data_IF_936839675528
#
_entry.id   IF_936839675528
#
_cell.length_a   1.000
_cell.length_b   1.000
_cell.length_c   1.000
_cell.angle_alpha   90.00
_cell.angle_beta   90.00
_cell.angle_gamma   90.00
#
_symmetry.space_group_name_H-M   'P 1'
#
loop_
_entity.id
_entity.type
_entity.pdbx_description
1 polymer ?
#
# COMPACT_ATOMS: atom_id res chain seq x y z
N UNK A 1 -6.40 -35.48 -0.44
CA UNK A 1 -7.46 -36.06 -1.03
C UNK A 1 -7.64 -37.44 -0.18
N UNK A 2 -6.88 -38.14 0.46
CA UNK A 2 -6.38 -39.67 0.59
C UNK A 2 -7.15 -39.73 1.91
N UNK A 3 -8.02 -38.75 2.44
CA UNK A 3 -8.73 -38.66 3.98
C UNK A 3 -10.10 -38.82 3.76
N UNK A 4 -10.70 -38.29 2.37
CA UNK A 4 -12.05 -38.20 2.15
C UNK A 4 -12.57 -39.47 1.47
N UNK A 5 -11.45 -40.18 0.83
CA UNK A 5 -11.56 -41.44 0.10
C UNK A 5 -12.10 -42.82 1.54
N UNK A 6 -11.07 -42.63 2.47
CA UNK A 6 -10.95 -43.08 4.10
C UNK A 6 -12.35 -43.27 4.65
N UNK A 7 -12.96 -41.91 4.85
CA UNK A 7 -13.83 -42.21 5.57
C UNK A 7 -15.29 -42.04 4.76
N UNK A 8 -15.25 -42.40 3.03
CA UNK A 8 -16.39 -42.90 2.50
C UNK A 8 -16.73 -44.24 2.39
N UNK A 9 -14.98 -44.83 2.53
CA UNK A 9 -15.30 -46.31 2.97
C UNK A 9 -15.25 -47.28 4.02
N UNK A 10 -15.31 -46.57 4.87
CA UNK A 10 -15.72 -46.92 6.35
C UNK A 10 -17.59 -46.05 6.41
N UNK A 11 -18.32 -45.41 5.94
CA UNK A 11 -19.55 -45.30 6.12
C UNK A 11 -20.30 -46.46 4.78
N UNK A 12 -19.74 -46.92 3.56
CA UNK A 12 -20.11 -48.20 3.23
C UNK A 12 -19.92 -49.10 3.27
N UNK A 13 -19.38 -49.43 4.54
CA UNK A 13 -18.77 -50.66 4.72
C UNK A 13 -20.22 -50.78 6.34
N UNK A 14 -20.37 -49.82 6.92
CA UNK A 14 -21.35 -49.43 8.33
C UNK A 14 -22.29 -50.01 7.79
N UNK A 15 -22.95 -49.46 6.26
CA UNK A 15 -24.44 -49.46 5.80
C UNK A 15 -24.39 -50.55 5.40
N UNK A 16 -23.53 -51.20 4.99
CA UNK A 16 -23.81 -52.78 4.43
C UNK A 16 -23.71 -53.78 5.96
N UNK A 17 -23.07 -53.88 6.53
CA UNK A 17 -23.11 -55.09 7.91
C UNK A 17 -24.57 -54.08 8.45
N UNK A 18 -25.42 -53.77 8.47
CA UNK A 18 -26.69 -53.77 9.45
C UNK A 18 -27.66 -54.47 8.43
N UNK A 19 -28.05 -54.89 7.10
CA UNK A 19 -28.49 -55.56 6.59
C UNK A 19 -28.67 -57.06 6.57
N UNK A 20 -29.04 -57.31 7.84
CA UNK A 20 -29.55 -58.79 8.07
C UNK A 20 -31.05 -58.87 7.59
N UNK A 21 -31.70 -59.86 6.76
CA UNK A 21 -32.25 -60.90 6.34
C UNK A 21 -32.78 -61.84 6.98
N UNK A 22 -34.43 -62.33 7.22
CA UNK A 22 -34.88 -63.24 7.86
C UNK A 22 -35.80 -63.23 6.24
N UNK A 23 -36.33 -64.52 6.28
CA UNK A 23 -37.17 -65.05 5.51
C UNK A 23 -38.53 -65.90 6.11
N UNK A 24 -39.80 -65.95 6.09
CA UNK A 24 -40.86 -66.39 6.61
C UNK A 24 -41.84 -67.01 5.54
N UNK A 25 -42.05 -68.23 5.90
CA UNK A 25 -42.52 -68.89 4.43
C UNK A 25 -44.83 -68.87 4.64
N UNK A 26 -45.25 -68.26 3.92
CA UNK A 26 -47.11 -68.59 4.12
C UNK A 26 -47.05 -68.58 3.05
N UNK A 27 -48.21 -69.18 2.02
CA UNK A 27 -48.93 -69.82 1.42
C UNK A 27 -48.09 -70.03 -0.03
N UNK A 28 -47.29 -70.71 -0.23
CA UNK A 28 -47.33 -71.01 -1.59
C UNK A 28 -46.62 -70.07 -2.70
N UNK A 29 -46.16 -68.81 -2.51
CA UNK A 29 -45.38 -67.71 -3.47
C UNK A 29 -44.61 -66.84 -2.34
N UNK A 30 -43.20 -67.10 -2.85
CA UNK A 30 -42.77 -66.23 -2.27
C UNK A 30 -42.79 -64.98 -2.54
N UNK A 31 -43.17 -63.79 -1.99
CA UNK A 31 -43.20 -62.31 -1.90
C UNK A 31 -42.35 -61.69 -1.46
N UNK A 32 -41.43 -60.58 -1.91
CA UNK A 32 -40.29 -59.95 -1.21
C UNK A 32 -41.51 -59.21 -0.58
N UNK A 33 -41.68 -58.97 1.02
CA UNK A 33 -41.98 -57.60 1.45
C UNK A 33 -40.82 -57.32 1.71
N UNK A 34 -40.18 -56.09 1.16
CA UNK A 34 -39.25 -54.97 1.75
C UNK A 34 -39.84 -54.46 2.86
N UNK A 35 -39.56 -54.77 4.06
CA UNK A 35 -39.37 -54.41 5.00
C UNK A 35 -38.09 -53.31 5.20
N UNK A 36 -39.12 -51.97 4.90
CA UNK A 36 -37.71 -50.84 4.85
C UNK A 36 -37.82 -50.53 7.01
N UNK A 37 -36.48 -51.31 6.80
CA UNK A 37 -36.00 -51.21 8.26
C UNK A 37 -35.84 -49.42 8.45
N UNK A 38 -36.97 -48.69 9.31
CA UNK A 38 -36.49 -46.97 9.50
C UNK A 38 -35.31 -47.33 9.89
N UNK A 39 -34.01 -46.38 10.18
CA UNK A 39 -33.17 -45.75 10.91
C UNK A 39 -33.67 -45.50 12.06
N UNK A 40 -32.85 -46.55 13.11
CA UNK A 40 -33.24 -46.07 14.54
C UNK A 40 -32.89 -44.94 14.85
N UNK A 41 -33.84 -43.82 15.58
CA UNK A 41 -33.62 -42.32 15.94
C UNK A 41 -32.39 -42.15 16.78
N UNK A 42 -32.05 -43.53 17.65
CA UNK A 42 -30.66 -43.71 18.69
C UNK A 42 -29.15 -43.80 17.37
N UNK A 43 -29.37 -44.54 16.09
CA UNK A 43 -28.41 -44.78 15.52
C UNK A 43 -27.98 -43.51 14.70
N UNK A 44 -28.90 -42.89 14.22
CA UNK A 44 -28.54 -41.45 13.67
C UNK A 44 -28.35 -40.09 14.39
N UNK A 45 -28.60 -40.40 15.86
CA UNK A 45 -28.10 -39.35 17.49
C UNK A 45 -26.83 -39.87 17.38
N UNK A 46 -26.34 -41.02 17.46
CA UNK A 46 -24.98 -41.74 17.90
C UNK A 46 -24.05 -40.88 16.22
N UNK A 47 -24.48 -41.29 14.96
CA UNK A 47 -23.68 -40.78 13.80
C UNK A 47 -23.67 -39.69 14.32
N UNK A 48 -24.59 -38.62 14.41
CA UNK A 48 -24.51 -37.38 14.04
C UNK A 48 -23.61 -36.16 15.41
N UNK A 49 -23.66 -37.36 16.38
CA UNK A 49 -23.06 -36.91 17.62
C UNK A 49 -21.49 -37.26 17.28
N UNK A 50 -20.75 -38.12 16.42
CA UNK A 50 -19.74 -38.23 15.85
C UNK A 50 -19.32 -37.30 15.24
N UNK A 51 -19.74 -37.03 13.97
CA UNK A 51 -19.90 -35.80 13.24
C UNK A 51 -19.71 -34.48 13.67
N UNK A 52 -20.68 -34.36 14.71
CA UNK A 52 -20.22 -32.98 15.51
C UNK A 52 -19.11 -32.41 16.01
N UNK A 53 -18.71 -33.82 16.82
CA UNK A 53 -17.22 -34.35 17.60
C UNK A 53 -16.21 -33.87 16.54
N UNK A 54 -15.91 -34.75 15.61
CA UNK A 54 -14.79 -34.67 14.30
C UNK A 54 -14.65 -33.63 13.83
N UNK A 55 -15.97 -32.40 13.50
CA UNK A 55 -15.74 -31.52 12.65
C UNK A 55 -15.46 -30.27 13.62
N UNK A 56 -15.86 -30.55 14.92
CA UNK A 56 -15.49 -29.26 16.20
C UNK A 56 -14.28 -28.95 16.18
N UNK A 57 -13.50 -30.57 16.20
CA UNK A 57 -11.88 -30.79 16.43
C UNK A 57 -11.58 -30.01 15.09
N UNK A 58 -11.91 -30.35 14.10
CA UNK A 58 -11.20 -29.87 12.47
C UNK A 58 -11.38 -27.91 12.86
N UNK A 59 -12.14 -27.60 13.44
CA UNK A 59 -12.17 -26.12 13.31
C UNK A 59 -10.68 -25.49 13.97
N UNK A 60 -10.19 -25.40 14.76
CA UNK A 60 -9.34 -25.19 15.92
C UNK A 60 -8.18 -25.74 14.97
N UNK A 61 -7.67 -26.51 13.38
CA UNK A 61 -6.47 -26.46 13.25
C UNK A 61 -6.42 -25.50 12.13
N UNK A 62 -7.69 -24.62 11.73
CA UNK A 62 -7.43 -23.78 10.85
C UNK A 62 -7.30 -22.01 10.57
N UNK A 63 -6.63 -22.18 12.51
CA UNK A 63 -6.40 -20.84 12.93
C UNK A 63 -5.52 -19.48 12.57
N UNK A 64 -4.18 -21.25 13.02
CA UNK A 64 -2.84 -20.68 12.91
C UNK A 64 -2.08 -20.56 11.49
N UNK A 65 -2.09 -19.63 10.94
CA UNK A 65 -1.28 -19.74 9.73
C UNK A 65 0.04 -19.57 10.14
N UNK A 66 0.62 -20.11 9.56
CA UNK A 66 2.21 -19.93 9.67
C UNK A 66 3.13 -18.64 9.73
N UNK A 67 3.68 -18.38 10.46
CA UNK A 67 4.64 -16.94 10.15
C UNK A 67 5.26 -16.72 8.93
N UNK A 68 5.41 -18.08 7.96
CA UNK A 68 6.39 -17.34 6.83
C UNK A 68 4.88 -17.22 5.87
N UNK A 69 3.22 -17.83 6.25
CA UNK A 69 2.58 -17.63 5.43
C UNK A 69 1.92 -16.04 5.32
N UNK A 70 2.24 -15.74 6.48
CA UNK A 70 1.63 -14.54 7.19
C UNK A 70 2.37 -13.38 6.46
N UNK A 71 3.75 -13.59 6.41
CA UNK A 71 4.69 -12.96 5.63
C UNK A 71 4.29 -12.92 4.66
N UNK A 72 3.88 -13.68 3.50
CA UNK A 72 3.46 -13.86 2.19
C UNK A 72 2.57 -13.32 1.63
N UNK A 73 1.55 -13.13 2.49
CA UNK A 73 0.25 -12.76 2.50
C UNK A 73 0.38 -10.93 2.55
N UNK A 74 1.35 -10.58 3.41
CA UNK A 74 1.82 -9.35 3.82
C UNK A 74 2.24 -8.19 2.48
N UNK A 75 3.41 -8.89 1.47
CA UNK A 75 3.44 -9.09 0.64
C UNK A 75 2.56 -8.61 -0.98
N UNK A 76 2.04 -9.74 -0.65
CA UNK A 76 0.76 -9.53 -1.75
C UNK A 76 -0.35 -8.65 -1.72
N UNK A 77 -0.69 -7.92 -0.56
CA UNK A 77 -1.25 -7.40 -0.13
C UNK A 77 -0.68 -5.88 -0.14
N UNK A 78 0.54 -5.65 -0.22
CA UNK A 78 1.47 -4.62 -0.36
C UNK A 78 1.08 -3.97 -1.53
N UNK A 79 1.58 -4.71 -2.49
CA UNK A 79 1.93 -4.88 -3.63
C UNK A 79 0.38 -5.09 -5.02
N UNK A 80 -0.41 -5.48 -3.96
CA UNK A 80 -2.34 -4.82 -3.95
C UNK A 80 -2.68 -3.31 -3.84
N UNK A 81 -1.85 -2.47 -2.93
CA UNK A 81 -1.75 -1.65 -2.23
C UNK A 81 -1.47 -0.70 -3.76
N UNK A 82 0.54 -0.72 -3.43
CA UNK A 82 0.83 -0.18 -4.72
C UNK A 82 0.52 -0.03 -5.72
N UNK A 83 -0.18 -0.94 -6.57
CA UNK A 83 -0.63 -1.25 -7.66
C UNK A 83 -1.30 -0.17 -7.84
N UNK A 84 -2.58 -0.35 -6.74
CA UNK A 84 -4.08 0.61 -6.41
C UNK A 84 -3.12 2.36 -6.24
N UNK A 85 -2.75 2.10 -5.88
CA UNK A 85 -1.71 3.90 -5.54
C UNK A 85 -1.72 4.24 -7.41
N UNK A 86 -0.77 3.68 -7.96
CA UNK A 86 -0.51 3.69 -8.85
C UNK A 86 -1.25 4.07 -10.63
N UNK A 87 -2.14 3.24 -9.99
CA UNK A 87 -3.86 3.41 -10.74
C UNK A 87 -4.53 4.62 -10.46
N UNK A 88 -4.54 5.33 -8.97
CA UNK A 88 -4.95 6.21 -9.05
C UNK A 88 -4.45 7.02 -9.45
N UNK A 89 -3.15 7.37 -9.23
CA UNK A 89 -2.00 8.28 -9.72
C UNK A 89 -2.26 8.43 -11.01
N UNK A 90 -2.41 7.65 -12.06
CA UNK A 90 -2.41 7.67 -13.58
C UNK A 90 -3.62 8.22 -13.67
N UNK A 91 -4.69 7.87 -13.03
CA UNK A 91 -6.22 9.16 -13.08
C UNK A 91 -5.98 10.39 -12.81
N UNK A 92 -5.45 10.32 -11.37
CA UNK A 92 -5.62 12.04 -10.49
C UNK A 92 -4.26 12.79 -10.68
N UNK A 93 -3.18 12.13 -11.25
CA UNK A 93 -1.85 12.90 -11.46
C UNK A 93 -1.40 13.02 -10.24
N UNK A 94 -2.03 12.46 -9.07
CA UNK A 94 -1.37 12.76 -7.89
C UNK A 94 -1.57 11.47 -6.67
N UNK A 95 -1.13 11.34 -5.69
CA UNK A 95 -1.12 10.27 -5.09
C UNK A 95 -2.06 10.36 -3.70
N UNK A 96 -3.03 9.37 -3.02
CA UNK A 96 -3.63 9.90 -2.49
C UNK A 96 -3.64 10.26 -1.18
N UNK A 97 -3.93 11.25 -0.22
CA UNK A 97 -3.66 11.10 1.33
C UNK A 97 -4.07 9.75 1.72
N UNK A 98 -3.02 9.67 3.33
CA UNK A 98 -3.42 8.80 4.14
C UNK A 98 -4.64 8.78 4.75
N UNK A 99 -6.01 7.94 5.00
CA UNK A 99 -6.98 7.72 5.87
C UNK A 99 -6.59 7.83 7.10
N UNK A 100 -7.25 8.39 8.12
CA UNK A 100 -7.54 7.96 9.29
C UNK A 100 -7.11 7.18 10.02
N UNK A 101 -6.30 6.43 10.81
CA UNK A 101 -5.74 5.57 11.21
C UNK A 101 -6.83 5.70 13.09
N UNK A 102 -7.72 6.98 13.28
CA UNK A 102 -8.23 6.62 14.23
C UNK A 102 -9.64 6.48 14.45
N UNK A 103 -9.89 6.26 13.05
CA UNK A 103 -11.50 5.53 12.50
C UNK A 103 -11.57 4.49 12.40
N UNK A 104 -12.88 4.03 13.47
CA UNK A 104 -13.31 2.62 13.64
C UNK A 104 -13.33 1.68 12.23
N UNK A 105 -12.83 0.58 12.28
CA UNK A 105 -13.15 -0.13 11.02
C UNK A 105 -14.62 -0.35 10.15
N UNK A 106 -15.38 -0.06 11.26
CA UNK A 106 -17.21 -0.15 10.67
C UNK A 106 -17.83 0.83 10.69
N UNK A 107 -16.78 1.93 10.77
CA UNK A 107 -17.61 3.67 10.25
C UNK A 107 -17.62 3.86 9.05
N UNK A 108 -18.60 4.82 8.09
CA UNK A 108 -18.62 4.56 6.65
C UNK A 108 -17.39 5.82 6.10
N UNK A 109 -16.73 6.67 7.21
CA UNK A 109 -15.85 6.90 6.71
C UNK A 109 -14.26 6.18 6.64
N UNK A 110 -14.13 4.79 7.12
CA UNK A 110 -13.26 3.93 7.20
C UNK A 110 -12.91 3.99 5.57
N UNK A 111 -10.99 4.26 5.55
CA UNK A 111 -10.05 4.30 4.41
C UNK A 111 -10.56 5.50 3.43
N UNK A 112 -11.21 6.82 3.77
CA UNK A 112 -11.11 7.97 3.73
C UNK A 112 -10.43 8.76 3.26
N UNK A 113 -9.51 8.65 2.04
CA UNK A 113 -8.80 9.70 2.00
C UNK A 113 -9.18 11.61 2.04
N UNK A 114 -9.13 12.39 3.16
CA UNK A 114 -9.45 13.43 3.33
C UNK A 114 -7.93 14.65 3.30
N UNK A 115 -8.96 15.39 1.96
CA UNK A 115 -8.03 16.22 1.40
C UNK A 115 -8.23 17.68 2.73
N UNK A 116 -7.25 18.38 2.80
CA UNK A 116 -7.76 19.50 3.96
C UNK A 116 -8.17 21.17 3.43
N UNK A 117 -8.35 21.92 4.20
CA UNK A 117 -9.10 23.30 3.36
C UNK A 117 -8.15 24.07 2.70
N UNK A 118 -6.45 23.79 2.23
CA UNK A 118 -5.58 24.73 1.47
C UNK A 118 -5.02 22.90 0.34
N UNK A 119 -4.70 23.45 -0.63
CA UNK A 119 -5.07 22.52 -1.95
C UNK A 119 -4.43 21.45 -1.87
N UNK A 120 -3.34 21.29 -1.18
CA UNK A 120 -1.87 20.25 -1.39
C UNK A 120 -2.08 19.13 0.70
N UNK A 121 -2.90 20.43 1.25
CA UNK A 121 -2.64 19.62 2.72
C UNK A 121 -3.68 18.19 2.52
N UNK A 122 -3.26 17.46 3.41
CA UNK A 122 -3.95 16.35 3.62
C UNK A 122 -4.47 16.66 5.43
N UNK A 123 -5.35 16.15 5.18
CA UNK A 123 -6.35 16.71 6.92
C UNK A 123 -5.77 16.32 8.11
N UNK A 124 -5.32 15.19 7.55
CA UNK A 124 -3.89 14.35 8.33
C UNK A 124 -2.58 14.18 8.18
N UNK A 125 -2.20 15.70 8.68
CA UNK A 125 -0.57 15.96 8.73
C UNK A 125 -0.19 15.93 9.70
N UNK A 126 0.64 15.35 10.91
CA UNK A 126 1.50 14.95 11.57
C UNK A 126 2.32 16.11 11.51
N UNK A 127 2.45 17.40 11.41
CA UNK A 127 3.36 18.44 11.34
C UNK A 127 4.38 18.37 12.73
N UNK A 128 5.69 18.32 12.27
CA UNK A 128 6.77 17.59 13.57
C UNK A 128 6.55 19.00 14.37
N UNK A 129 6.40 18.87 15.93
CA UNK A 129 6.04 20.06 16.57
C UNK A 129 7.63 20.62 16.55
N UNK A 130 8.69 19.84 16.14
CA UNK A 130 10.00 20.41 16.61
C UNK A 130 10.10 21.26 15.31
N UNK A 131 9.22 21.31 14.22
CA UNK A 131 9.62 22.20 12.94
C UNK A 131 7.88 22.98 12.88
N UNK A 132 7.11 23.32 13.47
CA UNK A 132 5.89 24.58 13.69
C UNK A 132 6.68 25.54 12.67
N UNK A 133 7.30 26.22 11.93
CA UNK A 133 7.86 27.46 11.33
C UNK A 133 8.52 26.32 9.93
N UNK A 134 6.99 27.09 9.46
CA UNK A 134 7.08 27.29 7.75
C UNK A 134 8.33 28.00 7.28
N UNK A 135 9.25 28.40 8.03
CA UNK A 135 10.90 29.23 7.71
C UNK A 135 11.81 28.67 8.40
N UNK A 136 12.31 27.71 8.52
CA UNK A 136 13.35 26.75 8.17
C UNK A 136 13.60 25.66 7.86
N UNK A 137 13.66 25.09 6.84
CA UNK A 137 13.81 23.70 6.58
C UNK A 137 15.14 23.19 6.96
N UNK A 138 14.74 21.64 7.54
CA UNK A 138 15.18 20.82 6.26
C UNK A 138 14.49 19.33 6.17
N UNK A 139 13.03 19.16 6.57
CA UNK A 139 12.38 18.13 6.81
C UNK A 139 10.87 18.12 5.57
N UNK A 140 10.86 17.08 5.02
CA UNK A 140 9.29 17.10 4.06
C UNK A 140 8.36 17.45 4.81
N UNK A 141 7.31 18.10 4.07
CA UNK A 141 5.95 17.79 4.88
C UNK A 141 5.18 16.34 4.50
N UNK A 142 5.36 16.23 5.47
CA UNK A 142 4.87 14.26 5.36
C UNK A 142 3.49 14.36 5.71
N UNK A 143 2.98 13.80 4.97
CA UNK A 143 1.41 12.96 6.08
C UNK A 143 1.51 11.32 6.39
N UNK A 144 1.00 11.07 7.35
CA UNK A 144 1.48 10.00 8.15
C UNK A 144 -0.44 9.55 8.53
N UNK A 145 -0.79 8.27 8.23
CA UNK A 145 -1.95 7.09 8.52
C UNK A 145 -2.05 6.34 8.05
N UNK A 146 -3.28 5.17 7.93
CA UNK A 146 -3.60 4.47 7.25
C UNK A 146 -3.95 4.14 5.92
N UNK A 147 -3.60 2.96 4.84
CA UNK A 147 -4.08 3.06 3.33
C UNK A 147 -5.27 3.65 3.56
N UNK A 148 -5.65 4.54 2.06
CA UNK A 148 -7.11 4.82 2.20
C UNK A 148 -7.90 3.91 1.26
N UNK A 149 -8.57 2.55 1.82
CA UNK A 149 -9.18 1.55 0.70
C UNK A 149 -10.29 2.11 0.29
N UNK A 150 -10.93 3.13 1.22
CA UNK A 150 -12.08 3.70 0.09
C UNK A 150 -11.85 4.21 -0.85
N UNK A 151 -10.71 5.61 -0.80
CA UNK A 151 -10.49 6.80 -2.02
C UNK A 151 -10.08 5.51 -3.17
N UNK A 152 -8.72 4.55 -3.07
CA UNK A 152 -8.49 3.35 -3.57
C UNK A 152 -9.07 2.19 -4.50
N UNK A 153 -10.29 2.63 -3.88
CA UNK A 153 -11.64 1.89 -4.57
C UNK A 153 -11.63 0.31 -4.73
N UNK A 154 -10.71 -0.10 -2.91
CA UNK A 154 -9.88 -1.61 -2.70
C UNK A 154 -10.87 -1.98 -1.88
N UNK A 155 -11.08 -3.40 -1.08
CA UNK A 155 -11.47 -3.74 0.02
C UNK A 155 -10.98 -3.58 0.85
N UNK A 156 -11.14 -3.10 2.24
CA UNK A 156 -11.05 -2.62 3.50
C UNK A 156 -9.94 -3.78 3.91
N UNK A 157 -10.05 -4.87 3.44
CA UNK A 157 -9.25 -6.51 4.28
C UNK A 157 -7.92 -5.62 4.08
N UNK A 158 -7.20 -4.90 2.51
CA UNK A 158 -5.99 -4.45 2.31
C UNK A 158 -5.85 -2.97 3.01
N UNK A 159 -6.35 -2.25 3.75
CA UNK A 159 -5.98 -1.55 5.16
C UNK A 159 -4.80 -2.62 6.14
N UNK A 160 -4.64 -3.64 6.13
CA UNK A 160 -4.33 -4.88 7.11
C UNK A 160 -3.42 -5.70 6.73
N UNK A 161 -2.11 -5.53 7.04
CA UNK A 161 -1.44 -6.63 7.35
C UNK A 161 -2.12 -7.96 7.64
N UNK A 162 -1.17 -9.28 7.69
CA UNK A 162 -1.53 -10.70 7.71
C UNK A 162 -1.94 -10.75 9.66
N UNK A 163 -1.09 -10.03 10.11
CA UNK A 163 -1.68 -10.04 11.87
C UNK A 163 -2.59 -9.11 11.87
N UNK A 164 -3.64 -8.29 11.20
CA UNK A 164 -5.03 -7.93 11.13
C UNK A 164 -4.78 -6.57 11.92
N UNK A 165 -3.59 -5.69 11.87
CA UNK A 165 -3.06 -4.28 12.05
C UNK A 165 -2.77 -3.40 10.61
N UNK A 166 -3.12 -2.33 11.06
CA UNK A 166 -2.79 -1.25 9.53
C UNK A 166 -1.66 -1.07 9.21
N UNK A 167 -1.48 -1.13 8.01
CA UNK A 167 -0.36 -0.48 7.50
C UNK A 167 -0.42 1.09 7.69
N UNK A 168 1.21 0.99 7.92
CA UNK A 168 1.57 3.18 8.09
C UNK A 168 1.71 3.06 6.62
N UNK A 169 0.84 4.38 6.14
CA UNK A 169 1.14 5.01 4.76
C UNK A 169 1.49 6.60 5.16
N UNK A 170 2.63 6.24 4.53
CA UNK A 170 3.55 8.26 5.00
C UNK A 170 3.75 8.67 3.35
N UNK A 171 3.82 9.75 3.18
CA UNK A 171 3.66 10.29 1.46
C UNK A 171 4.28 11.75 1.72
N UNK A 172 4.67 12.30 1.03
CA UNK A 172 4.83 13.43 0.71
C UNK A 172 4.12 14.93 0.58
N UNK A 173 3.59 15.51 1.07
CA UNK A 173 2.19 16.15 1.04
C UNK A 173 2.15 17.46 -0.25
N UNK A 174 3.18 17.82 -0.77
CA UNK A 174 2.87 17.82 -2.18
C UNK A 174 2.95 17.32 -3.57
N UNK A 175 2.73 15.56 -3.08
CA UNK A 175 2.19 14.87 -4.23
C UNK A 175 0.96 14.73 -4.28
N UNK A 176 0.19 15.53 -3.38
CA UNK A 176 -1.25 14.85 -3.19
C UNK A 176 -1.67 16.61 -4.11
N UNK A 177 -1.23 17.70 -4.58
CA UNK A 177 -2.13 18.24 -5.42
C UNK A 177 -1.88 17.83 -6.84
N UNK A 178 -3.30 18.10 -7.85
CA UNK A 178 -3.65 17.99 -9.23
C UNK A 178 -3.78 19.29 -9.57
N UNK A 179 -4.07 20.39 -8.94
CA UNK A 179 -3.89 21.37 -9.53
C UNK A 179 -3.01 22.78 -9.48
N UNK A 180 -2.61 23.12 -10.48
CA UNK A 180 -1.60 24.07 -10.71
C UNK A 180 -1.85 25.36 -10.21
N UNK A 181 -3.46 25.66 -10.68
CA UNK A 181 -3.51 26.91 -10.78
C UNK A 181 -3.81 27.67 -9.12
N UNK A 182 -4.03 26.85 -8.10
CA UNK A 182 -4.68 27.71 -6.51
C UNK A 182 -3.54 28.80 -6.00
N UNK A 183 -2.01 28.81 -6.38
CA UNK A 183 -0.71 29.08 -5.96
C UNK A 183 -0.56 30.59 -6.37
N UNK A 184 -1.05 31.00 -7.17
CA UNK A 184 -0.79 31.70 -7.84
C UNK A 184 -1.33 33.51 -6.80
N UNK A 185 -1.59 32.76 -5.44
CA UNK A 185 -2.18 33.91 -4.56
C UNK A 185 -1.86 33.79 -3.06
N UNK A 186 -1.09 32.75 -2.66
CA UNK A 186 -0.44 32.23 -1.77
C UNK A 186 1.11 32.81 -1.47
N UNK A 187 1.31 33.79 -0.70
CA UNK A 187 2.50 34.35 -0.58
C UNK A 187 3.24 33.42 0.79
N UNK A 188 4.20 32.29 0.51
CA UNK A 188 4.97 31.81 1.43
C UNK A 188 5.71 32.57 2.22
N UNK A 189 5.72 32.76 3.55
CA UNK A 189 6.04 33.41 4.60
C UNK A 189 7.90 33.29 4.11
N UNK A 190 8.60 34.41 3.51
CA UNK A 190 9.61 34.51 2.94
C UNK A 190 10.73 34.09 4.30
N UNK A 191 11.07 33.39 3.34
CA UNK A 191 12.83 32.72 3.60
C UNK A 191 13.84 33.79 3.87
N UNK A 192 14.21 34.53 4.83
CA UNK A 192 14.68 35.17 5.22
C UNK A 192 16.36 35.23 4.73
N UNK A 193 17.18 35.61 3.74
CA UNK A 193 18.40 35.56 3.12
C UNK A 193 19.10 36.32 3.95
N UNK A 194 20.36 35.66 4.53
CA UNK A 194 21.48 36.08 5.29
C UNK A 194 21.74 37.86 5.49
N UNK A 195 21.32 38.25 4.10
CA UNK A 195 21.61 39.86 3.60
C UNK A 195 20.62 40.72 4.33
N UNK A 196 19.44 40.13 4.97
CA UNK A 196 18.25 40.56 5.34
C UNK A 196 17.46 40.75 4.37
N UNK A 197 17.37 40.52 3.18
CA UNK A 197 16.25 40.48 2.29
C UNK A 197 15.16 39.44 1.85
N UNK A 198 13.66 39.76 2.26
CA UNK A 198 12.50 38.62 2.09
C UNK A 198 12.71 38.03 0.60
N UNK A 199 13.22 37.01 0.50
CA UNK A 199 12.53 36.60 -1.08
C UNK A 199 11.18 35.56 -0.94
N UNK A 200 10.31 35.98 -1.59
CA UNK A 200 9.09 35.39 -1.86
C UNK A 200 9.87 34.44 -3.10
N UNK A 201 9.62 32.91 -2.55
CA UNK A 201 9.87 32.07 -4.00
C UNK A 201 8.61 32.16 -4.32
N UNK A 202 8.23 32.59 -5.61
CA UNK A 202 6.76 32.90 -6.16
C UNK A 202 7.00 31.28 -6.68
N UNK A 203 6.90 30.30 -6.03
CA UNK A 203 6.44 28.96 -6.29
C UNK A 203 5.71 28.99 -7.74
N UNK A 204 5.62 28.92 -8.56
CA UNK A 204 4.75 28.79 -9.63
C UNK A 204 3.95 27.38 -9.61
N UNK A 205 2.87 27.82 -9.61
CA UNK A 205 1.60 27.02 -10.29
C UNK A 205 2.07 25.26 -10.42
N UNK A 206 2.67 25.52 -12.01
CA UNK A 206 3.80 24.46 -12.35
C UNK A 206 4.81 23.65 -11.18
N UNK A 207 4.55 23.98 -10.34
CA UNK A 207 6.22 23.44 -9.86
C UNK A 207 5.53 22.23 -8.64
N UNK A 208 4.14 22.13 -8.31
CA UNK A 208 3.61 21.37 -7.31
C UNK A 208 3.27 20.25 -7.82
N UNK A 209 3.51 20.19 -8.87
CA UNK A 209 3.16 18.69 -9.50
C UNK A 209 4.21 17.41 -10.08
N UNK A 210 3.79 16.14 -9.91
CA UNK A 210 4.95 15.07 -10.64
C UNK A 210 5.52 15.57 -11.93
N UNK A 211 5.68 17.24 -12.89
CA UNK A 211 5.93 17.31 -13.74
C UNK A 211 7.08 18.17 -13.33
N UNK A 212 7.00 18.54 -11.86
CA UNK A 212 8.52 19.24 -11.66
C UNK A 212 9.68 18.52 -11.03
N UNK A 213 10.94 18.34 -11.42
CA UNK A 213 11.92 17.48 -11.09
C UNK A 213 12.72 18.22 -9.31
N UNK A 214 11.96 19.17 -9.44
CA UNK A 214 12.25 19.42 -7.93
C UNK A 214 11.62 18.85 -6.66
N UNK A 215 10.21 18.83 -6.78
CA UNK A 215 8.71 18.24 -5.75
C UNK A 215 8.35 17.24 -5.91
N UNK A 216 7.95 16.65 -4.86
CA UNK A 216 8.12 14.97 -4.89
C UNK A 216 9.03 13.94 -5.70
N UNK A 217 9.58 13.72 -4.45
CA UNK A 217 10.82 13.38 -4.46
C UNK A 217 11.90 13.25 -5.72
N UNK A 218 11.79 14.99 -5.86
CA UNK A 218 12.99 15.50 -6.73
C UNK A 218 14.30 15.92 -5.51
N UNK A 219 15.55 16.67 -6.17
CA UNK A 219 16.53 16.89 -5.20
C UNK A 219 16.73 18.08 -4.76
N UNK A 220 15.85 18.81 -4.40
CA UNK A 220 16.27 19.58 -3.18
C UNK A 220 17.50 18.97 -2.32
N UNK A 221 18.47 19.45 -2.53
CA UNK A 221 19.74 19.05 -1.71
C UNK A 221 18.73 18.98 -0.15
N UNK A 222 19.10 18.20 0.21
CA UNK A 222 18.64 17.64 2.09
C UNK A 222 17.67 17.29 2.91
N UNK A 223 16.53 18.07 1.94
CA UNK A 223 15.73 18.60 2.91
C UNK A 223 14.11 18.10 2.74
N UNK A 224 13.66 17.32 1.55
CA UNK A 224 12.63 16.97 0.87
C UNK A 224 12.31 16.04 0.70
N UNK A 225 13.20 14.95 1.03
CA UNK A 225 12.81 13.36 0.47
C UNK A 225 12.81 12.50 2.02
N UNK A 226 11.79 11.35 1.32
CA UNK A 226 11.91 10.34 2.39
C UNK A 226 12.96 10.06 2.12
N UNK A 227 13.39 9.05 3.48
CA UNK A 227 15.37 8.11 3.65
C UNK A 227 14.34 6.80 4.04
N UNK A 228 15.28 6.13 3.07
CA UNK A 228 15.73 5.06 3.25
C UNK A 228 17.22 4.49 3.70
N UNK A 229 16.75 3.61 4.83
CA UNK A 229 18.50 3.66 5.37
C UNK A 229 18.52 1.98 5.56
N UNK A 230 19.73 1.15 5.01
CA UNK A 230 19.87 -0.19 5.76
C UNK A 230 19.78 -0.52 7.41
N UNK A 231 20.16 -1.50 7.57
CA UNK A 231 20.53 -2.06 9.11
C UNK A 231 21.72 -0.65 9.47
N UNK A 232 22.17 -0.51 9.06
CA UNK A 232 23.66 0.38 9.93
C UNK A 232 23.74 2.18 9.34
N UNK A 233 22.36 1.99 9.41
CA UNK A 233 22.02 3.93 8.79
C UNK A 233 22.25 4.51 7.52
N UNK A 234 23.01 3.43 6.80
CA UNK A 234 23.46 4.13 5.45
C UNK A 234 21.96 4.39 4.64
N UNK A 235 22.22 5.56 3.93
CA UNK A 235 21.21 5.71 3.20
C UNK A 235 21.15 5.02 2.01
N UNK A 236 19.97 4.20 1.45
CA UNK A 236 19.91 3.99 0.47
C UNK A 236 18.90 4.38 -0.91
N UNK A 237 18.28 4.41 -0.56
CA UNK A 237 17.37 5.52 -1.06
C UNK A 237 16.62 6.72 -0.67
N UNK A 238 16.96 8.20 -1.38
CA UNK A 238 16.52 9.34 -0.46
C UNK A 238 15.40 10.32 -1.60
N UNK A 239 15.00 9.62 -2.64
CA UNK A 239 14.12 9.46 -3.69
C UNK A 239 12.36 9.05 -3.49
N UNK A 240 12.12 8.77 -2.68
CA UNK A 240 11.09 7.79 -2.39
C UNK A 240 9.61 9.17 -1.60
N UNK A 241 8.82 9.02 -2.71
CA UNK A 241 7.76 10.10 -2.50
C UNK A 241 6.72 9.42 -1.35
N UNK A 242 6.75 7.99 -1.67
CA UNK A 242 5.74 7.34 0.07
C UNK A 242 6.92 6.44 0.69
N UNK A 243 5.96 5.77 1.35
CA UNK A 243 6.44 4.40 2.28
C UNK A 243 4.98 3.44 2.84
N UNK A 244 4.59 2.32 2.07
CA UNK A 244 4.23 1.46 3.18
C UNK A 244 4.85 0.94 4.15
N UNK A 245 4.16 0.48 5.64
CA UNK A 245 5.13 -0.15 6.29
C UNK A 245 3.83 -1.14 7.09
N UNK A 246 4.62 -2.26 7.54
CA UNK A 246 4.11 -3.80 7.72
C UNK A 246 4.90 -3.21 9.59
N UNK A 247 4.04 -3.47 10.66
CA UNK A 247 5.42 -3.22 11.95
C UNK A 247 5.07 -4.67 12.38
N UNK A 248 5.01 -5.94 11.02
CA UNK A 248 5.53 -7.53 11.53
C UNK A 248 4.62 -7.45 12.72
N UNK A 249 5.43 -8.67 13.37
CA UNK A 249 4.80 -9.86 14.23
C UNK A 249 4.50 -9.21 15.68
N UNK A 250 5.46 -8.47 16.11
CA UNK A 250 5.13 -7.80 17.46
C UNK A 250 4.93 -6.75 16.94
N UNK A 251 4.39 -5.94 15.78
CA UNK A 251 3.16 -5.10 16.04
C UNK A 251 3.84 -3.64 16.86
N UNK A 252 4.87 -3.42 16.87
CA UNK A 252 5.30 -2.32 17.60
C UNK A 252 5.40 -1.14 16.61
N UNK A 253 4.54 -0.05 16.66
CA UNK A 253 4.17 1.10 16.53
C UNK A 253 2.95 0.96 15.18
N UNK A 254 2.24 -0.46 15.32
CA UNK A 254 1.53 -0.37 14.33
C UNK A 254 -0.08 0.27 14.76
N UNK A 255 -0.87 0.85 13.52
CA UNK A 255 -2.66 1.18 14.34
C UNK A 255 -3.06 0.12 14.65
N UNK A 256 -4.10 0.51 15.66
CA UNK A 256 -5.06 -0.62 16.24
C UNK A 256 -5.62 -0.98 14.68
N UNK A 257 -6.12 -2.17 15.04
CA UNK A 257 -7.29 -2.70 13.67
C UNK A 257 -8.66 -1.90 13.96
N UNK A 258 -9.41 -1.47 14.98
CA UNK A 258 -10.53 -0.72 15.23
C UNK A 258 -9.80 0.94 15.59
N UNK A 259 -8.99 1.28 14.97
CA UNK A 259 -8.37 2.63 15.21
C UNK A 259 -8.38 2.99 16.71
N UNK A 260 -7.89 4.33 16.68
CA UNK A 260 -7.48 4.94 18.22
C UNK A 260 -6.58 5.64 18.07
N UNK A 261 -6.38 6.65 18.99
CA UNK A 261 -5.47 7.63 19.15
C UNK A 261 -4.00 7.22 19.86
N UNK A 262 -4.04 6.29 20.34
CA UNK A 262 -2.83 5.23 20.58
C UNK A 262 -2.28 4.19 19.55
N UNK A 263 -0.91 4.08 19.55
CA UNK A 263 -0.44 2.94 18.65
C UNK A 263 0.40 2.03 19.52
N UNK A 264 -0.20 0.81 18.90
CA UNK A 264 0.82 -0.78 19.70
C UNK A 264 1.78 -0.09 20.44
N UNK A 265 2.21 -0.33 21.17
CA UNK A 265 3.42 -0.62 21.77
C UNK A 265 3.67 -2.09 22.74
N UNK A 266 4.30 -2.93 21.35
CA UNK A 266 4.73 -4.35 21.69
C UNK A 266 5.28 -4.96 23.16
N UNK A 267 5.19 -5.70 23.88
CA UNK A 267 5.48 -6.56 25.00
C UNK A 267 6.93 -7.31 24.61
N UNK A 268 6.73 -7.71 23.23
CA UNK A 268 7.97 -8.29 22.61
C UNK A 268 8.98 -7.83 22.46
N UNK A 269 10.30 -8.47 22.15
CA UNK A 269 11.41 -7.89 21.86
C UNK A 269 11.11 -6.95 20.51
N UNK A 270 12.09 -5.55 20.67
CA UNK A 270 11.68 -4.48 20.15
C UNK A 270 13.34 -4.12 19.93
N UNK A 271 13.99 -3.84 18.00
CA UNK A 271 15.08 -3.06 17.83
C UNK A 271 15.52 -1.89 18.27
N UNK A 272 16.34 -0.91 17.93
CA UNK A 272 16.56 0.02 17.73
C UNK A 272 15.81 0.47 16.31
N UNK A 273 16.30 -0.46 15.15
CA UNK A 273 15.57 -0.30 13.93
C UNK A 273 14.35 -0.15 13.90
N UNK A 274 13.87 -1.05 14.44
CA UNK A 274 11.84 -1.50 14.80
C UNK A 274 11.73 0.51 15.67
N UNK A 275 12.30 1.17 16.26
CA UNK A 275 11.91 2.40 17.59
C UNK A 275 11.88 3.08 16.10
N UNK A 276 13.07 3.31 15.50
CA UNK A 276 12.86 4.19 13.70
C UNK A 276 11.70 3.91 12.97
N UNK A 277 10.94 2.82 13.05
CA UNK A 277 9.72 2.75 11.89
C UNK A 277 8.52 2.57 12.46
N UNK A 278 8.58 2.22 14.24
CA UNK A 278 7.61 2.96 14.78
C UNK A 278 6.71 4.17 14.83
N UNK A 279 7.68 5.03 14.21
CA UNK A 279 7.35 6.44 14.92
C UNK A 279 6.35 6.94 15.64
N UNK A 280 7.07 6.41 17.39
CA UNK A 280 6.14 6.38 18.44
C UNK A 280 6.94 7.81 19.04
N UNK A 281 6.54 8.27 19.69
CA UNK A 281 6.90 9.35 20.65
C UNK A 281 7.15 8.44 22.22
N UNK A 282 8.76 8.83 22.99
CA UNK A 282 8.22 8.48 24.07
C UNK A 282 7.48 7.80 25.19
N UNK A 283 6.28 7.89 24.72
CA UNK A 283 4.94 7.87 25.24
C UNK A 283 3.80 7.28 24.52
N UNK A 284 3.98 6.53 23.31
CA UNK A 284 3.70 5.78 22.75
C UNK A 284 2.63 6.27 21.76
N UNK A 285 2.40 7.86 21.79
CA UNK A 285 1.50 8.34 21.21
C UNK A 285 2.47 8.91 19.55
N UNK A 286 1.25 8.95 18.79
CA UNK A 286 1.93 9.58 16.83
C UNK A 286 3.51 10.51 17.42
N UNK A 287 4.30 9.83 16.86
CA UNK A 287 5.64 10.83 16.91
C UNK A 287 5.46 11.57 15.86
N UNK A 288 6.05 12.89 16.00
CA UNK A 288 6.68 13.45 14.03
C UNK A 288 7.38 12.49 13.39
N UNK A 289 7.25 11.96 12.63
CA UNK A 289 8.19 11.53 11.26
C UNK A 289 9.33 12.28 11.26
N UNK A 290 10.14 11.70 11.26
CA UNK A 290 11.40 12.42 10.16
C UNK A 290 11.72 12.46 9.42
N UNK A 291 10.94 11.53 8.90
CA UNK A 291 10.89 10.65 7.10
C UNK A 291 11.87 9.74 6.90
N UNK A 292 12.53 8.97 7.85
CA UNK A 292 13.74 7.77 7.70
C UNK A 292 12.97 6.82 8.14
N UNK A 293 13.34 5.79 7.66
CA UNK A 293 12.62 4.38 7.46
C UNK A 293 13.68 3.54 7.17
N UNK A 294 13.91 2.41 8.22
CA UNK A 294 14.88 1.68 7.98
C UNK A 294 14.38 0.12 7.00
N UNK A 295 14.43 -0.39 5.90
CA UNK A 295 14.71 -1.45 5.16
C UNK A 295 15.87 -2.85 5.57
N UNK A 296 15.31 -3.73 5.71
CA UNK A 296 16.87 -4.39 6.11
C UNK A 296 15.92 -5.82 6.47
N UNK A 297 16.83 -7.43 5.54
CA UNK A 297 16.18 -8.65 6.13
C UNK A 297 15.15 -8.71 6.84
N UNK A 298 14.38 -9.73 6.77
CA UNK A 298 13.39 -10.08 8.59
C UNK A 298 14.44 -10.93 9.13
N UNK A 299 14.26 -10.46 10.41
CA UNK A 299 15.17 -11.37 11.71
C UNK A 299 14.75 -11.45 12.66
N UNK A 300 14.27 -12.96 13.33
CA UNK A 300 13.30 -13.00 14.09
C UNK A 300 14.28 -13.79 15.40
N UNK A 301 15.46 -12.53 15.57
CA UNK A 301 16.16 -13.11 16.75
C UNK A 301 15.89 -12.49 18.26
N UNK A 302 16.54 -13.85 19.44
CA UNK A 302 15.83 -12.91 20.50
C UNK A 302 16.72 -11.99 21.10
N UNK A 303 17.12 -11.14 20.12
CA UNK A 303 17.85 -9.98 20.46
C UNK A 303 17.78 -8.71 20.09
N UNK A 304 17.47 -7.79 21.40
CA UNK A 304 17.08 -6.31 20.75
C UNK A 304 17.85 -5.58 19.62
N UNK A 305 19.13 -6.32 19.10
CA UNK A 305 20.16 -5.48 18.44
C UNK A 305 19.79 -6.23 17.22
N UNK A 306 19.24 -7.30 16.52
CA UNK A 306 19.48 -8.24 15.54
C UNK A 306 17.88 -8.43 14.92
N UNK A 307 16.90 -8.03 16.42
CA UNK A 307 15.47 -8.72 15.67
C UNK A 307 15.07 -7.35 14.93
N UNK A 308 14.37 -7.59 13.71
CA UNK A 308 13.29 -7.34 12.84
C UNK A 308 12.89 -7.59 12.39
N UNK A 309 11.19 -7.21 12.37
CA UNK A 309 9.82 -7.88 11.59
C UNK A 309 9.17 -7.25 10.55
N UNK A 310 9.43 -5.53 10.73
CA UNK A 310 9.28 -4.62 9.90
C UNK A 310 9.05 -4.99 8.39
N UNK A 311 8.21 -5.44 7.71
CA UNK A 311 8.28 -4.58 6.33
C UNK A 311 7.65 -3.59 5.46
N UNK A 312 8.83 -2.55 4.94
CA UNK A 312 8.98 -1.75 4.57
C UNK A 312 9.21 -1.37 2.81
N UNK A 313 8.04 -0.97 2.08
CA UNK A 313 7.69 -0.93 0.87
C UNK A 313 7.35 0.69 0.45
N UNK A 314 8.38 0.78 -1.15
CA UNK A 314 8.34 2.39 -0.92
C UNK A 314 8.02 2.59 -2.64
N UNK A 315 7.80 3.40 -2.63
CA UNK A 315 8.41 3.78 -4.30
C UNK A 315 8.54 5.10 -4.72
N UNK A 316 9.81 5.47 -5.55
CA UNK A 316 10.16 6.77 -6.22
C UNK A 316 9.46 7.07 -6.86
N UNK A 317 9.43 8.98 -7.35
CA UNK A 317 8.98 9.18 -8.44
C UNK A 317 9.13 8.36 -9.77
N UNK A 318 9.64 8.37 -10.38
CA UNK A 318 10.15 7.12 -11.34
C UNK A 318 9.47 5.97 -11.36
N UNK A 319 9.63 5.13 -10.49
CA UNK A 319 9.18 3.82 -10.06
C UNK A 319 7.59 3.80 -10.34
N UNK A 320 6.50 4.73 -9.66
CA UNK A 320 5.50 5.42 -9.66
C UNK A 320 4.77 5.58 -11.20
N UNK A 321 5.35 6.40 -11.84
CA UNK A 321 5.18 6.50 -13.59
C UNK A 321 5.51 5.57 -14.29
N UNK A 322 6.40 4.98 -14.20
CA UNK A 322 6.65 3.45 -14.91
C UNK A 322 5.44 2.24 -14.22
N UNK A 323 5.29 2.46 -13.11
CA UNK A 323 3.97 1.69 -12.36
C UNK A 323 2.77 1.75 -12.88
N UNK A 324 1.71 2.98 -13.34
CA UNK A 324 1.22 3.88 -13.48
C UNK A 324 0.75 3.36 -15.53
N UNK A 325 1.62 2.86 -15.79
CA UNK A 325 1.90 2.67 -16.80
C UNK A 325 1.92 3.55 -17.84
N UNK A 326 3.35 4.16 -17.51
CA UNK A 326 4.47 5.54 -17.99
C UNK A 326 4.16 5.04 -19.47
N UNK A 327 3.58 6.67 -19.72
CA UNK A 327 2.86 6.72 -21.34
C UNK A 327 1.48 7.21 -21.60
N UNK A 328 0.19 6.50 -20.88
CA UNK A 328 -0.78 7.43 -20.57
C UNK A 328 -1.03 7.87 -19.89
N UNK A 329 -0.97 9.61 -19.43
CA UNK A 329 -1.94 10.17 -18.62
C UNK A 329 -2.70 10.81 -19.69
N UNK A 330 -3.86 11.25 -20.56
CA UNK A 330 -4.73 11.57 -21.08
C UNK A 330 -5.16 13.08 -20.15
N UNK A 331 -4.63 14.06 -20.23
CA UNK A 331 -5.27 14.95 -19.68
C UNK A 331 -3.97 15.49 -18.15
N UNK A 332 -3.43 16.20 -18.79
CA UNK A 332 -2.68 17.35 -18.07
C UNK A 332 -1.29 17.28 -17.49
N UNK A 333 -0.30 17.16 -18.53
CA UNK A 333 1.05 17.62 -18.10
C UNK A 333 2.23 17.06 -16.98
N UNK A 334 3.41 16.55 -17.55
CA UNK A 334 4.43 16.32 -18.07
C UNK A 334 5.11 15.32 -18.47
N UNK A 335 5.56 15.13 -19.48
CA UNK A 335 6.46 14.05 -20.09
C UNK A 335 6.47 12.33 -20.76
N UNK A 336 4.66 12.64 -21.55
CA UNK A 336 4.99 11.59 -22.38
C UNK A 336 5.37 11.99 -23.53
N UNK A 337 6.20 11.00 -24.43
CA UNK A 337 6.75 11.05 -25.35
C UNK A 337 5.74 12.05 -26.45
N UNK A 338 4.67 11.49 -26.37
CA UNK A 338 3.29 12.00 -27.01
C UNK A 338 3.36 13.51 -26.61
N UNK A 339 3.28 14.19 -25.58
CA UNK A 339 3.58 15.28 -25.26
C UNK A 339 4.87 16.47 -25.79
N UNK A 340 5.91 15.72 -25.80
CA UNK A 340 6.71 16.13 -26.16
C UNK A 340 6.63 15.85 -27.61
N UNK A 341 6.62 15.21 -28.63
CA UNK A 341 6.14 14.67 -29.70
C UNK A 341 5.07 16.33 -30.43
N UNK A 342 4.25 16.28 -29.79
CA UNK A 342 3.02 17.29 -29.83
C UNK A 342 3.84 18.80 -29.80
N UNK A 343 4.46 19.15 -29.11
CA UNK A 343 5.33 20.33 -28.92
C UNK A 343 6.11 20.66 -30.34
N UNK A 344 6.74 19.25 -30.94
CA UNK A 344 7.40 19.58 -32.09
C UNK A 344 6.47 19.22 -33.41
N UNK A 345 5.92 20.91 -33.74
CA UNK A 345 5.38 21.15 -34.68
C UNK A 345 5.94 21.32 -36.30
N UNK A 346 7.36 21.66 -36.40
CA UNK A 346 7.77 22.25 -37.02
C UNK A 346 8.99 21.84 -36.85
N UNK A 347 9.85 21.55 -38.03
CA UNK A 347 11.45 21.79 -37.73
C UNK A 347 11.76 22.74 -36.94
N UNK A 348 11.81 24.38 -37.15
CA UNK A 348 12.11 25.24 -36.29
C UNK A 348 11.69 25.02 -34.52
N UNK A 349 10.79 24.30 -34.28
CA UNK A 349 10.83 23.55 -33.13
C UNK A 349 11.24 22.62 -32.75
N UNK A 350 11.62 21.94 -33.57
CA UNK A 350 12.57 20.59 -33.21
C UNK A 350 14.12 21.13 -32.77
N UNK A 351 14.69 22.53 -33.60
CA UNK A 351 15.69 22.73 -33.28
C UNK A 351 15.94 23.13 -31.73
N UNK A 352 15.59 22.91 -30.99
CA UNK A 352 14.93 23.27 -29.46
C UNK A 352 15.87 22.10 -28.50
N UNK A 353 15.91 21.21 -29.41
CA UNK A 353 16.33 20.11 -28.39
C UNK A 353 17.50 19.46 -29.20
N UNK A 354 18.39 19.47 -29.94
CA UNK A 354 19.14 19.62 -31.02
C UNK A 354 20.38 20.47 -30.31
N UNK A 355 21.28 19.15 -29.85
CA UNK A 355 22.41 19.77 -29.42
C UNK A 355 23.55 20.95 -30.33
N UNK A 356 23.46 22.04 -29.83
CA UNK A 356 24.72 23.05 -31.05
C UNK A 356 25.82 22.10 -31.43
N UNK A 357 26.10 21.22 -31.20
CA UNK A 357 27.77 20.90 -31.84
C UNK A 357 27.87 20.24 -32.96
N UNK A 358 26.72 20.16 -33.51
CA UNK A 358 25.79 19.44 -34.85
C UNK A 358 26.34 20.37 -36.03
N UNK A 359 27.06 19.58 -37.25
CA UNK A 359 27.64 20.70 -38.39
C UNK A 359 26.76 20.81 -39.42
N UNK A 360 25.71 20.29 -38.88
CA UNK A 360 23.98 20.15 -40.00
C UNK A 360 22.95 20.18 -39.04
N UNK A 361 22.74 21.50 -38.49
CA UNK A 361 21.42 21.52 -37.68
C UNK A 361 20.19 21.52 -38.35
N UNK A 362 20.06 21.42 -39.50
CA UNK A 362 18.88 20.87 -40.70
C UNK A 362 18.61 19.55 -40.50
N UNK A 363 19.49 18.70 -40.43
CA UNK A 363 19.20 17.09 -40.56
C UNK A 363 19.02 16.62 -39.44
N UNK A 364 18.96 16.97 -37.61
CA UNK A 364 18.65 16.85 -37.00
C UNK A 364 17.80 17.45 -36.63
N UNK A 365 16.86 18.19 -37.10
CA UNK A 365 15.83 18.70 -37.00
C UNK A 365 14.49 18.17 -38.10
N UNK A 366 15.19 17.84 -39.11
CA UNK A 366 14.13 17.17 -39.81
C UNK A 366 13.81 16.04 -38.96
N UNK A 367 15.12 14.94 -38.69
CA UNK A 367 14.70 13.57 -38.37
C UNK A 367 13.81 13.64 -36.82
N UNK A 368 14.26 14.68 -35.82
CA UNK A 368 13.02 14.85 -35.03
C UNK A 368 11.97 15.58 -34.83
N UNK A 369 11.38 16.15 -36.01
CA UNK A 369 10.18 16.39 -36.71
C UNK A 369 9.55 15.08 -36.95
N UNK A 370 10.17 14.34 -38.09
CA UNK A 370 9.57 12.77 -38.73
C UNK A 370 9.83 11.79 -37.64
N UNK A 371 10.18 11.81 -36.79
CA UNK A 371 9.86 10.67 -35.65
C UNK A 371 8.80 11.63 -34.17
N UNK A 372 8.84 12.73 -34.46
CA UNK A 372 8.19 13.35 -33.53
C UNK A 372 6.16 12.76 -34.00
N UNK A 373 6.17 13.15 -35.11
CA UNK A 373 5.10 13.29 -36.01
C UNK A 373 4.89 11.79 -36.23
N UNK A 374 5.92 10.62 -36.00
CA UNK A 374 5.51 9.17 -36.42
C UNK A 374 4.97 8.45 -34.63
N UNK A 375 5.68 9.06 -33.89
CA UNK A 375 5.41 9.24 -31.94
C UNK A 375 3.71 9.50 -32.13
N UNK A 376 3.53 10.90 -32.89
CA UNK A 376 2.14 11.63 -32.15
C UNK A 376 1.36 10.09 -33.25
N UNK A 377 1.48 9.84 -34.17
CA UNK A 377 0.21 9.06 -34.72
C UNK A 377 0.05 7.52 -33.51
N UNK A 378 0.65 7.33 -32.71
CA UNK A 378 0.82 6.12 -31.70
C UNK A 378 0.23 6.62 -30.76
N UNK A 379 0.06 7.78 -30.42
CA UNK A 379 -0.41 8.35 -29.45
C UNK A 379 -2.53 8.71 -29.36
N UNK A 380 -2.70 8.12 -30.59
CA UNK A 380 -4.46 8.12 -30.58
C UNK A 380 -4.97 6.71 -31.20
#
# INVERSE_FOLDING_TARGET
MHLKQCLFEVFVWILYTLRGSRMKKEGGAFREIRKSKGYSLLELAIVISIISFTIGNLLSLAKDRTEAEKITETYEKMDFVEKSIAAYFAENGSIPCPASSQIAANASNFGSATRGSTPYNCTISYASSTYQNFSTPPFPNLALGSVPTATLQIPDDYAYDAWGRRFTYSMIQYCNTSNIQYLAGYNYGGVTASNGNYYYNVINANDYNFSNSTYCGGSFASNSAIEIQNASGTVTSNAAVYVLLSHGRNGHGAYPHNGGTSRITSSEIVSTNEVTNALLSTAGSNAYTTGIYIQQPLSFSNSATTYFDDIVHYRTKDQLIKEAGGFNASGIYSSSICNMAANVTSATSAALYCPFSLTTPTTCQTQLYELAAQITSLCF
#
